data_IF_739949808709
#
_entry.id   IF_739949808709
#
_cell.length_a   1.000
_cell.length_b   1.000
_cell.length_c   1.000
_cell.angle_alpha   90.00
_cell.angle_beta   90.00
_cell.angle_gamma   90.00
#
_symmetry.space_group_name_H-M   'P 1'
#
loop_
_entity.id
_entity.type
_entity.pdbx_description
1 polymer ?
#
# COMPACT_ATOMS: atom_id res chain seq x y z
N UNK A 1 -0.47 7.06 23.61
CA UNK A 1 -0.43 6.55 22.62
C UNK A 1 0.15 8.19 21.67
N UNK A 2 -0.82 9.13 20.88
CA UNK A 2 -0.42 10.11 20.30
C UNK A 2 0.74 10.38 20.46
N UNK A 3 1.66 11.03 21.51
CA UNK A 3 3.22 11.05 21.54
C UNK A 3 4.00 10.02 20.98
N UNK A 4 3.71 8.90 20.94
CA UNK A 4 4.25 8.03 20.36
C UNK A 4 4.11 8.06 19.32
N UNK A 5 2.46 7.85 18.72
CA UNK A 5 2.48 8.32 16.98
C UNK A 5 3.76 9.19 16.58
N UNK A 6 3.22 10.58 16.88
CA UNK A 6 4.02 11.77 16.34
C UNK A 6 5.67 11.52 16.84
N UNK A 7 6.26 10.62 17.60
CA UNK A 7 8.00 10.11 17.40
C UNK A 7 7.95 9.43 16.45
N UNK A 8 7.27 8.60 16.33
CA UNK A 8 7.02 7.67 14.75
C UNK A 8 6.97 8.73 13.44
N UNK A 9 6.33 9.42 13.24
CA UNK A 9 6.38 10.63 12.44
C UNK A 9 7.21 11.24 12.00
N UNK A 10 7.94 11.67 13.27
CA UNK A 10 9.49 12.42 13.26
C UNK A 10 10.43 12.01 13.01
N UNK A 11 10.49 10.19 13.76
CA UNK A 11 12.00 9.40 13.28
C UNK A 11 11.45 8.70 11.82
N UNK A 12 10.52 8.80 11.37
CA UNK A 12 10.42 8.74 9.84
C UNK A 12 10.70 9.85 8.75
N UNK A 13 10.77 10.96 9.15
CA UNK A 13 11.15 12.15 8.50
C UNK A 13 12.60 12.05 8.52
N UNK A 14 13.29 11.70 9.41
CA UNK A 14 14.46 11.76 10.09
C UNK A 14 15.30 10.52 9.00
N UNK A 15 14.48 9.22 8.71
CA UNK A 15 14.94 8.74 8.03
C UNK A 15 15.08 8.86 6.66
N UNK A 16 13.81 9.93 6.40
CA UNK A 16 13.52 10.57 4.76
C UNK A 16 14.60 11.51 4.51
N UNK A 17 14.86 12.26 5.36
CA UNK A 17 16.28 12.89 5.22
C UNK A 17 17.94 11.97 4.61
N UNK A 18 17.98 11.23 5.05
CA UNK A 18 18.89 10.20 4.51
C UNK A 18 18.96 9.82 3.01
N UNK A 19 17.64 9.79 2.64
CA UNK A 19 17.63 9.52 1.11
C UNK A 19 17.69 10.93 0.67
N UNK A 20 17.58 11.74 0.85
CA UNK A 20 17.23 13.08 -0.23
C UNK A 20 19.39 13.52 0.36
N UNK A 21 19.80 13.38 0.61
CA UNK A 21 21.25 13.45 1.67
C UNK A 21 21.75 12.19 0.41
N UNK A 22 21.56 11.56 0.21
CA UNK A 22 22.29 10.08 -0.50
C UNK A 22 21.87 11.08 -2.22
N UNK A 23 20.45 11.33 -2.68
CA UNK A 23 20.71 11.59 -4.33
C UNK A 23 21.28 12.72 -4.19
N UNK A 24 21.37 13.54 -2.83
CA UNK A 24 22.23 14.79 -3.18
C UNK A 24 23.60 14.52 -3.73
N UNK A 25 24.17 13.60 -2.93
CA UNK A 25 25.19 13.21 -3.26
C UNK A 25 25.90 12.77 -5.03
N UNK A 26 24.81 11.58 -5.21
CA UNK A 26 24.51 11.14 -6.10
C UNK A 26 24.27 12.27 -7.35
N UNK A 27 23.57 12.85 -7.44
CA UNK A 27 23.62 14.21 -8.03
C UNK A 27 24.69 14.95 -8.88
N UNK A 28 25.35 14.86 -7.92
CA UNK A 28 26.81 15.90 -7.79
C UNK A 28 27.82 14.61 -8.68
N UNK A 29 27.94 13.80 -7.89
CA UNK A 29 28.53 13.05 -8.50
C UNK A 29 28.56 12.26 -9.95
N UNK A 30 27.19 12.40 -10.52
CA UNK A 30 26.65 12.23 -11.81
C UNK A 30 26.05 13.28 -12.64
N UNK A 31 26.22 14.42 -12.97
CA UNK A 31 25.75 14.93 -13.64
C UNK A 31 25.70 15.03 -14.74
N UNK A 32 24.41 15.20 -15.43
CA UNK A 32 23.20 15.16 -16.40
C UNK A 32 22.79 13.79 -16.46
N UNK A 33 23.04 12.45 -15.59
CA UNK A 33 22.47 11.28 -16.17
C UNK A 33 21.23 11.36 -15.04
N UNK A 34 20.12 10.68 -15.67
CA UNK A 34 18.73 10.31 -15.37
C UNK A 34 18.33 9.58 -13.99
N UNK A 35 18.21 9.98 -13.05
CA UNK A 35 17.77 9.62 -11.79
C UNK A 35 17.59 7.50 -12.08
N UNK A 36 18.29 7.12 -11.20
CA UNK A 36 17.61 5.84 -11.33
C UNK A 36 16.12 5.05 -10.91
N UNK A 37 15.48 4.19 -11.91
CA UNK A 37 13.88 4.10 -11.42
C UNK A 37 13.61 4.08 -10.22
N UNK A 38 14.95 2.92 -9.64
CA UNK A 38 14.30 2.87 -8.02
C UNK A 38 14.72 4.30 -6.92
N UNK A 39 15.64 4.30 -7.36
CA UNK A 39 16.01 5.82 -7.16
C UNK A 39 14.79 7.11 -6.77
N UNK A 40 13.89 7.35 -7.97
CA UNK A 40 12.98 8.39 -8.37
C UNK A 40 12.07 7.80 -7.71
N UNK A 41 11.01 6.48 -8.10
CA UNK A 41 10.23 5.79 -7.13
C UNK A 41 10.41 5.86 -5.64
N UNK A 42 11.40 5.94 -4.95
CA UNK A 42 11.64 5.81 -3.36
C UNK A 42 11.68 7.50 -3.11
N UNK A 43 12.15 8.20 -3.87
CA UNK A 43 12.51 9.79 -3.77
C UNK A 43 10.46 10.07 -3.51
N UNK A 44 9.51 9.97 -4.35
CA UNK A 44 8.30 10.04 -4.68
C UNK A 44 7.61 10.00 -3.60
N UNK A 45 7.87 8.47 -3.22
CA UNK A 45 7.21 7.98 -2.10
C UNK A 45 7.53 8.32 -0.90
N UNK A 46 8.78 8.98 -0.39
CA UNK A 46 9.31 9.98 0.62
C UNK A 46 8.51 10.81 0.46
N UNK A 47 8.74 11.91 -0.51
CA UNK A 47 7.80 13.03 -0.72
C UNK A 47 6.51 12.84 -0.61
N UNK A 48 5.76 12.07 -0.62
CA UNK A 48 4.00 11.69 -0.23
C UNK A 48 3.97 11.34 0.72
N UNK A 49 5.02 10.31 1.76
CA UNK A 49 4.91 10.53 3.12
C UNK A 49 5.26 11.95 3.68
N UNK A 50 5.66 12.30 3.14
CA UNK A 50 6.06 14.20 4.27
C UNK A 50 5.21 14.72 4.12
N UNK A 51 4.41 15.04 2.56
CA UNK A 51 2.90 15.80 2.74
C UNK A 51 1.83 15.03 3.19
N UNK A 52 1.63 14.28 3.46
CA UNK A 52 0.60 13.57 3.86
C UNK A 52 0.77 13.22 5.42
N UNK A 53 1.76 13.04 6.02
CA UNK A 53 2.13 13.23 7.53
C UNK A 53 1.83 14.92 7.85
N UNK A 54 1.73 15.22 7.55
CA UNK A 54 1.26 17.09 7.90
C UNK A 54 0.03 16.95 8.53
N UNK A 55 -1.11 15.96 7.94
CA UNK A 55 -2.45 16.21 8.66
C UNK A 55 -2.15 15.28 9.68
N UNK A 56 -2.09 14.62 9.98
CA UNK A 56 -1.59 13.45 11.10
C UNK A 56 -0.98 14.21 12.14
N UNK A 57 0.24 15.22 11.82
CA UNK A 57 1.07 16.31 12.54
C UNK A 57 -0.15 17.37 13.40
N UNK A 58 -0.66 17.66 12.38
CA UNK A 58 -1.67 18.73 12.69
C UNK A 58 -3.03 18.17 13.71
N UNK A 59 -3.29 17.22 13.35
CA UNK A 59 -4.42 16.34 14.44
C UNK A 59 -3.49 16.34 15.62
N UNK A 60 -2.65 16.01 15.69
CA UNK A 60 -1.89 15.03 17.11
C UNK A 60 -1.20 16.60 17.56
N UNK A 61 -1.03 17.01 17.07
CA UNK A 61 -0.27 18.58 18.30
C UNK A 61 -0.98 19.62 17.99
N UNK A 62 -2.51 19.41 17.06
CA UNK A 62 -3.17 20.85 16.97
C UNK A 62 -4.27 20.25 18.39
N UNK A 63 -4.43 19.47 18.35
CA UNK A 63 -6.12 18.83 18.84
C UNK A 63 -5.82 17.68 19.81
N UNK A 64 -4.90 16.48 19.77
CA UNK A 64 -5.43 15.26 19.97
C UNK A 64 -4.19 14.87 21.58
N UNK A 65 -2.81 15.83 21.27
CA UNK A 65 -2.13 15.86 22.41
C UNK A 65 -2.56 17.10 23.59
N UNK A 66 -2.61 18.24 22.81
CA UNK A 66 -3.24 19.24 24.14
C UNK A 66 -4.77 18.89 24.61
N UNK A 67 -5.14 18.06 24.06
CA UNK A 67 -6.74 17.91 24.67
C UNK A 67 -6.41 16.60 25.55
N UNK A 68 -5.57 15.59 25.53
CA UNK A 68 -4.93 14.78 26.15
C UNK A 68 -4.25 14.89 27.72
N UNK A 69 -3.58 16.42 27.70
CA UNK A 69 -2.93 16.72 28.84
C UNK A 69 -3.93 17.72 29.64
N UNK A 70 -4.96 18.27 29.04
CA UNK A 70 -5.83 19.04 29.77
C UNK A 70 -6.04 20.65 28.87
N UNK A 71 -4.66 20.89 27.91
CA UNK A 71 -4.65 22.41 27.81
C UNK A 71 -6.00 22.64 27.38
N UNK A 72 -6.89 21.93 26.38
CA UNK A 72 -8.09 21.63 25.45
C UNK A 72 -9.01 20.69 26.32
N UNK A 73 -10.58 21.40 26.66
CA UNK A 73 -11.43 20.93 27.17
C UNK A 73 -12.31 19.98 26.11
N UNK A 74 -12.06 20.28 24.93
CA UNK A 74 -12.54 19.34 24.20
C UNK A 74 -12.07 18.86 22.37
N UNK A 75 -12.37 18.30 21.86
CA UNK A 75 -12.06 18.39 20.36
C UNK A 75 -13.11 18.36 19.43
N UNK A 76 -13.23 18.60 17.86
CA UNK A 76 -13.70 18.11 17.19
C UNK A 76 -13.56 17.35 16.21
N UNK A 77 -14.79 15.96 16.98
CA UNK A 77 -14.35 15.00 15.76
C UNK A 77 -14.36 15.31 14.38
N UNK A 78 -15.00 16.20 13.81
CA UNK A 78 -14.97 16.03 12.30
C UNK A 78 -13.84 16.50 11.90
N UNK A 79 -13.18 17.41 12.71
CA UNK A 79 -11.84 18.39 11.94
C UNK A 79 -10.70 17.01 12.32
N UNK A 80 -10.94 16.88 13.37
CA UNK A 80 -10.26 15.37 14.00
C UNK A 80 -10.00 14.04 13.09
N UNK A 81 -11.16 13.35 12.27
CA UNK A 81 -11.36 13.14 11.63
C UNK A 81 -10.21 13.21 9.72
N UNK A 82 -10.61 14.36 9.41
CA UNK A 82 -10.49 15.15 8.07
C UNK A 82 -9.04 14.73 8.30
N UNK A 83 -8.77 15.96 8.79
CA UNK A 83 -6.92 15.70 9.43
C UNK A 83 -6.34 14.26 9.29
N UNK A 84 -6.82 13.23 10.00
CA UNK A 84 -6.24 12.38 10.10
C UNK A 84 -6.75 11.72 8.80
N UNK A 85 -7.59 11.43 8.25
CA UNK A 85 -7.53 11.14 6.85
C UNK A 85 -7.03 11.87 5.79
N UNK A 86 -6.79 12.59 5.57
CA UNK A 86 -5.51 13.31 4.54
C UNK A 86 -4.35 12.70 4.86
N UNK A 87 -3.91 11.98 6.32
CA UNK A 87 -2.89 11.39 6.60
C UNK A 87 -3.17 9.91 5.65
N UNK A 88 -4.29 9.30 5.95
CA UNK A 88 -4.48 8.07 6.35
C UNK A 88 -4.77 7.33 4.98
N UNK A 89 -5.38 7.75 4.18
CA UNK A 89 -5.45 6.98 2.75
C UNK A 89 -4.11 7.70 1.90
N UNK A 90 -3.53 8.37 2.10
CA UNK A 90 -2.09 8.05 1.36
C UNK A 90 -0.67 7.18 2.09
N UNK A 91 -1.03 6.93 3.61
CA UNK A 91 -0.64 5.81 4.33
C UNK A 91 -0.73 4.66 3.35
N UNK A 92 -2.04 4.15 3.08
CA UNK A 92 -1.58 3.32 2.20
C UNK A 92 -1.06 2.98 1.20
N UNK A 93 -0.90 4.09 0.68
CA UNK A 93 -0.14 4.70 -0.67
C UNK A 93 1.10 4.34 -0.51
N UNK A 94 1.92 4.63 0.55
CA UNK A 94 3.38 5.13 1.19
C UNK A 94 3.81 3.71 1.27
N UNK A 95 3.19 2.93 2.03
CA UNK A 95 2.70 1.16 2.28
C UNK A 95 3.22 0.51 0.78
N UNK A 96 2.34 0.59 -0.11
CA UNK A 96 2.24 -0.26 -1.32
C UNK A 96 3.08 0.23 -2.34
N UNK A 97 3.58 1.48 -2.68
CA UNK A 97 4.40 2.29 -3.29
C UNK A 97 6.07 1.27 -3.59
N UNK A 98 6.64 0.81 -2.26
CA UNK A 98 7.70 0.10 -2.28
C UNK A 98 7.45 -1.42 -2.43
N UNK A 99 6.12 -1.76 -2.69
CA UNK A 99 5.97 -2.88 -3.59
C UNK A 99 5.78 -3.14 -4.47
N UNK A 100 5.38 -1.90 -5.05
CA UNK A 100 5.41 -1.56 -6.68
C UNK A 100 6.62 -1.74 -7.38
N UNK A 101 7.67 -0.98 -6.31
CA UNK A 101 8.99 -0.71 -7.05
C UNK A 101 9.52 -2.04 -7.34
N UNK A 102 9.45 -3.15 -6.07
CA UNK A 102 9.35 -4.42 -6.49
C UNK A 102 9.08 -5.16 -7.86
N UNK A 103 7.74 -4.66 -7.71
CA UNK A 103 7.33 -5.66 -9.33
C UNK A 103 7.71 -5.13 -10.12
N UNK A 104 7.93 -3.94 -10.29
CA UNK A 104 8.50 -3.09 -11.46
C UNK A 104 10.10 -3.19 -11.65
N UNK A 105 11.05 -3.57 -10.60
CA UNK A 105 12.23 -3.80 -10.77
C UNK A 105 12.65 -5.10 -10.90
N UNK A 106 12.28 -5.79 -9.61
CA UNK A 106 12.58 -7.18 -9.37
C UNK A 106 11.73 -8.08 -10.26
N UNK A 107 10.74 -8.46 -10.50
CA UNK A 107 9.90 -9.48 -10.61
C UNK A 107 10.31 -9.65 -12.36
N UNK A 108 10.47 -8.41 -13.29
CA UNK A 108 10.67 -8.54 -14.27
C UNK A 108 12.28 -9.36 -14.96
N UNK A 109 13.23 -9.27 -13.96
CA UNK A 109 14.56 -9.54 -13.69
C UNK A 109 14.40 -11.35 -13.40
N UNK A 110 13.46 -11.17 -11.97
CA UNK A 110 13.45 -12.86 -11.65
C UNK A 110 12.71 -14.16 -12.73
N UNK A 111 11.67 -13.28 -13.33
CA UNK A 111 11.00 -13.67 -14.70
C UNK A 111 11.92 -13.94 -15.84
N UNK A 112 12.79 -13.50 -15.62
CA UNK A 112 14.09 -13.63 -17.12
C UNK A 112 13.95 -12.74 -18.03
N UNK A 113 12.89 -11.22 -17.75
CA UNK A 113 12.83 -10.75 -18.78
C UNK A 113 13.00 -8.94 -18.53
N UNK A 114 12.82 -7.83 -19.15
CA UNK A 114 12.98 -6.70 -18.83
C UNK A 114 12.17 -5.85 -18.29
N UNK A 115 12.47 -4.88 -18.04
CA UNK A 115 10.74 -3.81 -17.44
C UNK A 115 10.30 -3.30 -18.99
N UNK A 116 9.09 -3.61 -19.09
CA UNK A 116 8.47 -3.03 -20.46
C UNK A 116 8.55 -1.61 -20.74
N UNK A 117 8.81 -0.80 -19.85
CA UNK A 117 8.44 0.98 -20.43
C UNK A 117 8.53 1.80 -18.62
N UNK A 118 9.83 2.03 -18.80
CA UNK A 118 11.00 2.91 -18.00
C UNK A 118 9.89 4.33 -17.95
N UNK A 119 9.55 4.82 -18.87
CA UNK A 119 9.02 6.42 -18.81
C UNK A 119 7.44 5.83 -18.55
N UNK A 120 6.98 4.55 -18.91
CA UNK A 120 5.59 4.53 -18.07
C UNK A 120 5.35 4.35 -16.47
N UNK A 121 6.59 3.49 -16.06
CA UNK A 121 6.85 3.12 -14.57
C UNK A 121 6.54 4.47 -13.80
N UNK A 122 7.95 5.59 -14.60
CA UNK A 122 7.76 7.24 -13.85
C UNK A 122 6.64 7.90 -13.98
N UNK A 123 6.01 8.03 -15.13
CA UNK A 123 4.22 8.66 -14.96
C UNK A 123 3.82 8.00 -14.34
N UNK A 124 3.37 6.27 -13.61
CA UNK A 124 2.62 6.15 -12.77
C UNK A 124 3.23 6.50 -11.28
N UNK A 125 4.60 6.61 -10.71
CA UNK A 125 4.63 7.00 -9.53
C UNK A 125 4.45 8.75 -9.57
N UNK A 126 5.00 9.54 -10.33
CA UNK A 126 4.24 10.58 -10.05
C UNK A 126 2.83 10.61 -10.21
N UNK A 127 2.17 10.15 -10.72
CA UNK A 127 0.40 10.11 -11.22
C UNK A 127 0.15 9.43 -9.50
N UNK A 128 0.83 8.72 -8.85
CA UNK A 128 0.61 8.24 -7.44
C UNK A 128 0.70 9.82 -6.45
N UNK A 129 1.70 10.20 -6.64
CA UNK A 129 2.17 11.53 -5.78
C UNK A 129 1.33 12.50 -5.92
N UNK A 130 0.70 12.86 -7.01
CA UNK A 130 -0.41 14.03 -7.61
C UNK A 130 -1.59 13.36 -7.12
N UNK A 131 -2.25 12.53 -7.36
CA UNK A 131 -3.79 11.59 -7.11
C UNK A 131 -3.97 10.88 -5.42
N UNK A 132 -2.47 10.77 -4.98
CA UNK A 132 -2.83 9.45 -3.76
C UNK A 132 -3.44 10.61 -2.32
N UNK A 133 -2.89 11.52 -2.07
CA UNK A 133 -3.39 12.66 -1.43
C UNK A 133 -5.18 13.64 -1.54
N UNK A 134 -5.18 13.92 -2.49
CA UNK A 134 -6.77 14.88 -2.64
C UNK A 134 -7.75 13.87 -2.78
N UNK A 135 -7.74 12.86 -2.01
CA UNK A 135 -8.94 11.71 -2.32
C UNK A 135 -9.81 11.38 -1.12
N UNK A 136 -9.79 11.81 0.13
CA UNK A 136 -9.55 10.37 1.44
C UNK A 136 -11.16 10.94 1.94
N UNK A 137 -11.61 12.37 1.98
CA UNK A 137 -13.03 12.34 2.20
C UNK A 137 -14.05 11.08 1.27
N UNK A 138 -13.09 10.28 0.42
CA UNK A 138 -13.99 8.98 0.70
C UNK A 138 -14.13 8.30 1.40
N UNK A 139 -13.69 8.33 2.45
CA UNK A 139 -13.34 7.49 3.66
C UNK A 139 -14.57 8.10 4.68
N UNK A 140 -14.81 9.34 4.57
CA UNK A 140 -16.24 10.44 4.91
C UNK A 140 -17.08 10.46 4.50
N UNK A 141 -17.55 9.95 3.51
CA UNK A 141 -19.33 9.98 2.85
C UNK A 141 -20.20 9.90 3.62
N UNK A 142 -20.44 8.98 4.94
CA UNK A 142 -21.07 8.98 5.57
C UNK A 142 -20.86 9.79 7.32
N UNK A 143 -19.96 10.64 7.07
CA UNK A 143 -19.88 11.99 7.76
C UNK A 143 -20.92 12.95 7.69
N UNK A 144 -21.52 13.32 9.05
CA UNK A 144 -22.14 14.69 8.35
C UNK A 144 -21.41 16.17 8.35
N UNK A 145 -21.61 16.84 8.06
CA UNK A 145 -21.04 18.47 8.32
C UNK A 145 -19.84 18.50 6.93
N UNK A 146 -19.63 17.49 6.24
CA UNK A 146 -19.15 17.41 4.88
C UNK A 146 -20.04 17.78 3.81
N UNK A 147 -19.58 18.84 2.85
CA UNK A 147 -21.01 19.23 1.92
C UNK A 147 -20.72 17.82 0.65
N UNK A 148 -21.66 17.67 0.03
CA UNK A 148 -22.05 15.98 -0.88
C UNK A 148 -20.83 17.01 -2.14
N UNK A 149 -20.71 18.05 -2.67
CA UNK A 149 -19.84 18.43 -3.87
C UNK A 149 -18.61 18.12 -3.48
N UNK A 150 -18.04 17.98 -1.95
CA UNK A 150 -16.76 17.75 -1.78
C UNK A 150 -16.70 16.36 -1.67
N UNK A 151 -17.77 15.71 -1.67
CA UNK A 151 -17.52 13.75 -0.82
C UNK A 151 -17.35 13.77 -2.42
N UNK A 152 -18.36 14.31 -3.76
CA UNK A 152 -18.21 14.29 -4.89
C UNK A 152 -17.01 14.32 -5.84
N UNK A 153 -15.85 15.16 -5.68
CA UNK A 153 -14.93 15.60 -5.99
C UNK A 153 -13.79 14.31 -5.49
N UNK A 154 -13.76 14.27 -4.66
CA UNK A 154 -12.78 12.71 -3.60
C UNK A 154 -13.37 11.66 -4.48
N UNK A 155 -14.41 11.36 -4.65
CA UNK A 155 -14.96 10.38 -4.92
C UNK A 155 -14.37 10.06 -6.33
N UNK A 156 -14.35 11.41 -7.38
CA UNK A 156 -13.92 11.11 -9.02
C UNK A 156 -12.14 11.22 -8.97
N UNK A 157 -11.62 12.18 -7.92
CA UNK A 157 -10.43 11.99 -7.99
C UNK A 157 -10.03 10.07 -7.24
N UNK A 158 -10.92 9.74 -6.58
CA UNK A 158 -10.31 8.27 -6.30
C UNK A 158 -10.57 7.32 -7.56
N UNK A 159 -11.10 6.97 -8.34
CA UNK A 159 -11.27 7.27 -9.72
C UNK A 159 -10.43 7.04 -10.55
N UNK A 160 -9.47 8.36 -10.24
CA UNK A 160 -8.28 9.22 -11.20
C UNK A 160 -7.35 8.37 -10.73
N UNK A 161 -6.78 7.73 -9.03
CA UNK A 161 -5.66 7.35 -8.87
C UNK A 161 -6.17 5.86 -8.88
N UNK A 162 -6.83 5.56 -9.85
CA UNK A 162 -7.02 3.87 -10.20
C UNK A 162 -6.12 3.87 -11.72
N UNK A 163 -6.21 4.97 -12.24
CA UNK A 163 -5.59 4.74 -13.40
C UNK A 163 -3.98 4.71 -13.44
N UNK A 164 -3.54 4.97 -12.36
CA UNK A 164 -1.62 4.46 -12.80
C UNK A 164 -1.29 2.77 -12.24
N UNK A 165 -2.73 2.52 -11.19
CA UNK A 165 -2.68 1.33 -10.71
C UNK A 165 -2.89 0.27 -11.95
N UNK A 166 -3.56 0.59 -12.83
CA UNK A 166 -3.59 0.24 -14.25
C UNK A 166 -2.63 -0.09 -15.43
N UNK A 167 -1.59 1.61 -15.17
CA UNK A 167 -0.65 1.75 -15.92
C UNK A 167 0.13 0.74 -15.38
N UNK A 168 0.47 0.19 -13.64
CA UNK A 168 1.26 -0.43 -13.50
C UNK A 168 1.10 -1.79 -13.80
N UNK A 169 -0.28 -2.21 -13.80
CA UNK A 169 -0.34 -3.20 -13.68
C UNK A 169 -0.41 -4.13 -15.39
N UNK A 170 -0.59 -3.05 -16.17
CA UNK A 170 0.05 -3.54 -17.78
C UNK A 170 1.35 -3.44 -17.95
N UNK A 171 2.08 -2.88 -17.20
CA UNK A 171 3.19 -2.68 -17.47
C UNK A 171 4.16 -3.88 -16.93
N UNK A 172 3.63 -4.30 -16.02
CA UNK A 172 4.52 -5.41 -15.27
C UNK A 172 3.98 -6.86 -15.67
N UNK A 173 2.56 -6.77 -16.18
CA UNK A 173 2.82 -8.03 -16.64
C UNK A 173 2.96 -8.11 -18.00
N UNK A 174 3.08 -6.95 -18.95
CA UNK A 174 3.72 -7.10 -20.16
C UNK A 174 5.26 -7.41 -19.93
N UNK A 175 5.99 -6.82 -19.17
CA UNK A 175 7.42 -7.22 -18.96
C UNK A 175 7.63 -8.17 -17.88
N UNK A 176 6.64 -9.12 -17.58
CA UNK A 176 6.79 -10.35 -17.20
C UNK A 176 5.92 -11.39 -18.29
N UNK A 177 5.46 -11.17 -19.01
CA UNK A 177 5.22 -11.68 -20.53
C UNK A 177 6.47 -11.83 -21.71
N UNK A 178 7.32 -10.91 -21.46
CA UNK A 178 8.40 -10.93 -22.26
C UNK A 178 9.72 -11.54 -21.57
N UNK A 179 9.63 -11.71 -20.50
CA UNK A 179 10.45 -12.64 -19.53
C UNK A 179 9.92 -14.26 -19.70
N UNK A 180 8.85 -14.66 -19.69
CA UNK A 180 8.32 -15.68 -19.60
C UNK A 180 8.33 -16.16 -21.37
N UNK A 181 8.21 -15.48 -22.28
CA UNK A 181 8.50 -15.90 -23.70
C UNK A 181 10.09 -16.10 -24.10
N UNK A 182 10.82 -15.67 -23.35
CA UNK A 182 12.23 -16.09 -23.60
C UNK A 182 12.13 -17.15 -22.84
N UNK A 183 11.81 -17.77 -21.92
CA UNK A 183 11.48 -19.31 -21.53
C UNK A 183 10.84 -19.84 -22.36
N UNK A 184 10.23 -19.89 -23.29
CA UNK A 184 9.60 -20.68 -24.33
C UNK A 184 8.07 -20.21 -23.98
N UNK A 185 7.13 -19.62 -23.51
CA UNK A 185 6.08 -19.46 -22.81
C UNK A 185 5.06 -18.99 -24.69
N UNK A 186 4.42 -19.45 -24.59
CA UNK A 186 3.16 -19.53 -25.97
C UNK A 186 2.17 -19.32 -25.51
N UNK A 187 1.39 -18.71 -26.48
CA UNK A 187 -0.57 -18.89 -26.54
C UNK A 187 -0.39 -17.38 -25.87
N UNK A 188 -1.98 -16.89 -26.22
CA UNK A 188 -2.48 -16.02 -25.51
C UNK A 188 -2.40 -15.59 -23.60
N UNK A 189 -2.64 -16.76 -23.05
CA UNK A 189 -2.32 -17.31 -21.73
C UNK A 189 -1.66 -18.24 -20.56
N UNK A 190 -1.10 -19.25 -22.14
CA UNK A 190 -0.21 -19.99 -21.27
C UNK A 190 1.07 -20.04 -21.16
N UNK A 191 1.60 -18.78 -21.87
CA UNK A 191 2.94 -18.13 -21.39
C UNK A 191 3.51 -18.12 -19.61
N UNK A 192 2.37 -17.66 -19.03
CA UNK A 192 2.08 -17.79 -17.58
C UNK A 192 2.67 -18.97 -16.93
N UNK A 193 2.60 -20.07 -17.40
CA UNK A 193 3.17 -21.13 -16.67
C UNK A 193 4.72 -21.50 -17.02
N UNK A 194 5.43 -20.49 -18.00
CA UNK A 194 6.98 -20.71 -17.73
C UNK A 194 6.99 -19.62 -16.91
N UNK A 195 6.62 -18.91 -16.44
CA UNK A 195 7.26 -17.90 -15.32
C UNK A 195 7.61 -18.93 -13.84
N UNK A 196 8.53 -18.71 -13.18
CA UNK A 196 9.60 -19.55 -12.11
C UNK A 196 8.45 -19.48 -10.80
N UNK A 197 7.61 -19.80 -11.18
CA UNK A 197 6.23 -20.38 -9.77
C UNK A 197 7.45 -20.78 -8.25
N UNK A 198 8.16 -21.62 -9.08
CA UNK A 198 8.91 -22.18 -7.69
C UNK A 198 10.11 -21.67 -7.53
N UNK A 199 10.07 -20.61 -7.19
CA UNK A 199 11.30 -19.16 -6.66
C UNK A 199 10.10 -18.62 -6.11
N UNK A 200 10.46 -18.93 -4.44
CA UNK A 200 9.39 -18.41 -3.30
C UNK A 200 9.58 -16.73 -3.28
N UNK A 201 10.54 -16.04 -3.92
CA UNK A 201 10.45 -14.44 -4.21
C UNK A 201 9.59 -14.03 -5.04
N UNK A 202 9.58 -14.73 -6.27
CA UNK A 202 8.92 -14.60 -7.49
C UNK A 202 7.50 -14.67 -7.02
N UNK A 203 7.46 -16.27 -6.86
CA UNK A 203 6.17 -16.68 -6.07
C UNK A 203 5.16 -15.57 -5.48
N UNK A 204 5.76 -15.46 -4.35
CA UNK A 204 5.35 -14.80 -3.34
C UNK A 204 4.67 -12.95 -3.61
N UNK A 205 5.75 -12.12 -4.47
CA UNK A 205 5.07 -11.21 -5.15
C UNK A 205 3.87 -11.18 -6.23
N UNK A 206 4.40 -12.27 -7.00
CA UNK A 206 3.06 -12.61 -8.10
C UNK A 206 1.82 -13.26 -7.32
N UNK A 207 2.24 -13.79 -6.51
CA UNK A 207 0.56 -14.04 -5.72
C UNK A 207 -0.34 -12.63 -5.05
N UNK A 208 0.73 -12.06 -4.31
CA UNK A 208 0.43 -10.73 -3.70
C UNK A 208 -0.14 -9.64 -4.98
N UNK A 209 0.41 -9.95 -5.99
CA UNK A 209 -0.64 -9.06 -7.12
C UNK A 209 -1.56 -9.74 -7.81
N UNK A 210 -1.74 -10.54 -7.32
CA UNK A 210 -2.87 -11.12 -7.99
C UNK A 210 -3.92 -11.13 -7.03
N UNK A 211 -3.83 -10.89 -5.59
CA UNK A 211 -4.67 -10.59 -4.90
C UNK A 211 -4.96 -9.41 -4.91
N UNK A 212 -4.03 -8.42 -4.91
CA UNK A 212 -4.09 -7.02 -4.98
C UNK A 212 -4.94 -6.67 -6.51
N UNK A 213 -5.09 -7.00 -7.47
CA UNK A 213 -6.23 -7.29 -8.34
C UNK A 213 -7.39 -6.74 -7.62
N UNK A 214 -7.92 -7.95 -7.28
CA UNK A 214 -9.32 -8.09 -6.71
C UNK A 214 -9.32 -6.81 -5.22
N UNK A 215 -8.46 -6.67 -4.94
CA UNK A 215 -8.57 -5.69 -3.37
C UNK A 215 -8.86 -4.15 -4.34
N UNK A 216 -7.72 -3.90 -5.14
CA UNK A 216 -8.64 -2.96 -5.89
C UNK A 216 -9.87 -2.74 -6.49
N UNK A 217 -10.15 -3.64 -7.02
CA UNK A 217 -11.76 -3.70 -7.36
C UNK A 217 -12.41 -3.29 -6.20
N UNK A 218 -12.48 -3.42 -4.83
CA UNK A 218 -12.81 -3.57 -3.68
C UNK A 218 -13.10 -2.21 -2.95
N UNK A 219 -12.03 -1.18 -4.04
CA UNK A 219 -11.31 -0.11 -3.67
C UNK A 219 -11.97 0.80 -4.39
N UNK A 220 -12.42 0.70 -5.69
CA UNK A 220 -12.82 1.37 -6.37
C UNK A 220 -15.02 0.98 -6.26
N UNK A 221 -15.50 0.30 -5.18
CA UNK A 221 -16.77 0.02 -4.75
C UNK A 221 -16.60 1.02 -3.58
N UNK A 222 -15.76 0.73 -2.46
CA UNK A 222 -15.98 1.89 -2.00
C UNK A 222 -16.06 3.29 -2.08
N UNK A 223 -15.23 3.95 -3.19
CA UNK A 223 -15.27 4.82 -3.65
C UNK A 223 -16.38 5.20 -4.37
N UNK A 224 -17.31 4.05 -4.98
CA UNK A 224 -18.65 4.68 -5.25
C UNK A 224 -19.12 5.10 -4.38
N UNK A 225 -20.18 6.54 -4.04
CA UNK A 225 -20.68 7.05 -3.32
C UNK A 225 -22.26 5.91 -2.56
N UNK A 226 -22.88 5.57 -3.77
CA UNK A 226 -24.04 5.26 -3.65
C UNK A 226 -23.85 3.21 -2.85
N UNK A 227 -22.61 2.61 -3.27
CA UNK A 227 -22.15 1.49 -3.09
C UNK A 227 -21.50 1.78 -1.89
N UNK A 228 -21.21 2.43 -1.31
CA UNK A 228 -20.21 3.14 -0.51
C UNK A 228 -21.46 3.15 1.30
N UNK A 229 -22.43 3.64 1.02
CA UNK A 229 -23.95 3.54 1.79
C UNK A 229 -24.36 1.98 2.31
N UNK A 230 -24.19 1.10 1.55
CA UNK A 230 -24.06 0.17 2.00
C UNK A 230 -22.83 -1.02 2.59
N UNK A 231 -21.96 -0.94 2.12
CA UNK A 231 -20.76 -1.34 2.94
C UNK A 231 -19.86 -0.40 4.02
N UNK A 232 -20.14 0.86 4.49
CA UNK A 232 -19.11 1.71 4.98
C UNK A 232 -19.36 0.76 6.06
N UNK A 233 -18.26 0.69 7.23
CA UNK A 233 -18.06 0.09 8.56
C UNK A 233 -18.30 -0.93 8.44
N UNK A 234 -18.54 -1.87 7.77
CA UNK A 234 -18.97 -3.32 7.71
C UNK A 234 -17.65 -4.23 7.62
N UNK A 235 -17.72 -5.82 7.47
CA UNK A 235 -16.15 -6.26 6.99
C UNK A 235 -15.73 -6.32 5.36
N UNK A 236 -16.93 -5.93 4.84
CA UNK A 236 -16.47 -5.82 3.57
C UNK A 236 -15.48 -4.91 3.04
N UNK A 237 -15.03 -3.48 4.14
CA UNK A 237 -14.02 -2.95 4.42
C UNK A 237 -12.46 -3.74 4.88
N UNK A 238 -13.19 -4.78 5.76
CA UNK A 238 -11.87 -5.53 6.49
C UNK A 238 -11.36 -6.47 4.99
N UNK A 239 -12.07 -7.21 4.29
CA UNK A 239 -11.72 -7.79 3.22
C UNK A 239 -11.30 -6.86 2.30
N UNK A 240 -11.68 -5.61 1.58
CA UNK A 240 -10.84 -5.08 1.11
C UNK A 240 -9.63 -5.08 1.26
N UNK A 241 -8.79 -4.32 3.12
CA UNK A 241 -7.72 -3.78 3.03
C UNK A 241 -6.85 -4.76 3.38
N UNK A 242 -7.38 -6.51 3.77
CA UNK A 242 -6.51 -7.09 3.52
C UNK A 242 -5.78 -7.82 2.78
N UNK A 243 -6.88 -7.68 1.05
CA UNK A 243 -6.44 -7.77 0.30
C UNK A 243 -5.09 -6.99 -0.28
N UNK A 244 -5.40 -6.07 -0.33
CA UNK A 244 -4.32 -4.31 -0.54
C UNK A 244 -3.10 -4.40 0.19
N UNK A 245 -3.53 -4.32 1.83
CA UNK A 245 -2.35 -3.87 2.44
C UNK A 245 -1.76 -5.15 2.99
N UNK A 246 -2.84 -6.29 3.77
CA UNK A 246 -2.13 -7.00 4.04
C UNK A 246 -1.09 -8.26 3.15
N UNK A 247 -1.65 -7.83 2.17
CA UNK A 247 -1.39 -9.12 1.08
C UNK A 247 -0.16 -8.67 0.53
N UNK A 248 -0.86 -7.52 -0.48
CA UNK A 248 0.08 -6.89 -1.31
C UNK A 248 1.34 -5.92 -0.81
N UNK A 249 1.43 -5.75 0.11
CA UNK A 249 1.83 -5.05 0.82
C UNK A 249 2.97 -5.98 1.52
N UNK A 250 2.66 -6.90 2.45
CA UNK A 250 2.83 -7.39 3.28
C UNK A 250 3.60 -9.30 2.64
N UNK A 251 3.12 -9.62 1.71
CA UNK A 251 3.58 -11.15 0.87
C UNK A 251 4.50 -10.02 -0.11
N UNK A 252 4.30 -9.35 -0.56
CA UNK A 252 5.70 -8.44 -1.65
C UNK A 252 6.91 -8.48 -0.61
N UNK A 253 6.68 -7.82 0.61
CA UNK A 253 7.88 -8.11 1.66
C UNK A 253 8.57 -9.49 1.87
N UNK A 254 7.75 -9.97 1.94
CA UNK A 254 8.12 -11.61 2.11
C UNK A 254 8.85 -12.31 1.42
N UNK A 255 8.48 -11.73 0.51
CA UNK A 255 9.03 -12.10 -1.49
C UNK A 255 10.49 -11.68 -1.34
N UNK A 256 10.38 -10.18 -1.04
CA UNK A 256 11.80 -9.61 -0.69
C UNK A 256 12.51 -10.05 0.09
N UNK A 257 12.30 -10.29 1.19
CA UNK A 257 12.89 -10.90 2.08
C UNK A 257 13.72 -12.30 1.74
N UNK A 258 13.13 -13.11 1.27
CA UNK A 258 13.23 -14.15 0.83
C UNK A 258 14.53 -14.49 -0.25
N UNK A 259 14.94 -13.25 -1.10
CA UNK A 259 16.07 -12.73 -1.91
C UNK A 259 17.21 -11.72 -0.79
N UNK A 260 16.66 -11.02 0.09
CA UNK A 260 17.64 -10.18 1.02
C UNK A 260 18.31 -10.64 2.01
N UNK A 261 17.06 -11.43 2.54
CA UNK A 261 18.39 -11.97 3.78
C UNK A 261 19.30 -12.95 3.31
N UNK A 262 19.04 -13.68 2.47
CA UNK A 262 20.27 -14.40 1.36
C UNK A 262 21.32 -12.87 1.09
N UNK A 263 20.99 -12.11 0.54
CA UNK A 263 22.05 -10.91 0.18
C UNK A 263 22.98 -10.17 1.78
N UNK A 264 22.06 -9.85 2.43
CA UNK A 264 22.55 -9.58 3.90
C UNK A 264 23.59 -10.51 4.68
N UNK A 265 23.13 -11.55 4.76
CA UNK A 265 23.57 -12.95 5.77
C UNK A 265 25.08 -13.47 4.76
N UNK A 266 24.76 -13.27 3.56
CA UNK A 266 26.21 -14.27 2.67
C UNK A 266 25.75 -15.64 2.79
N UNK A 267 24.88 -16.13 2.87
CA UNK A 267 23.79 -16.98 3.26
C UNK A 267 22.65 -17.84 1.65
N UNK A 268 22.43 -18.73 1.31
CA UNK A 268 21.30 -19.53 0.96
C UNK A 268 20.14 -19.52 1.50
N UNK A 269 19.60 -19.39 0.58
CA UNK A 269 17.96 -19.07 1.68
C UNK A 269 17.72 -21.00 1.69
N UNK A 270 17.19 -21.20 3.03
CA UNK A 270 17.09 -22.08 3.80
C UNK A 270 15.66 -22.74 3.86
N UNK A 271 16.01 -23.58 3.38
CA UNK A 271 14.40 -24.10 2.74
C UNK A 271 12.95 -23.84 1.97
N UNK A 272 13.99 -23.43 0.64
CA UNK A 272 13.39 -22.76 -0.29
C UNK A 272 11.68 -23.66 -0.14
N UNK A 273 11.83 -24.79 -0.25
CA UNK A 273 10.35 -25.81 -0.42
C UNK A 273 9.46 -25.13 0.78
N UNK A 274 9.93 -24.86 1.66
CA UNK A 274 8.76 -24.11 2.96
C UNK A 274 8.76 -22.86 2.84
N UNK A 275 9.54 -21.99 2.33
CA UNK A 275 9.01 -20.64 1.74
C UNK A 275 8.07 -20.69 1.05
N UNK A 276 8.67 -21.31 -0.71
CA UNK A 276 7.13 -21.75 -1.48
C UNK A 276 5.65 -21.98 -0.58
N UNK A 277 5.98 -23.05 0.46
CA UNK A 277 4.40 -23.52 0.75
C UNK A 277 4.39 -22.09 1.94
N UNK A 278 4.97 -21.94 2.41
CA UNK A 278 4.68 -20.23 2.84
C UNK A 278 3.45 -19.23 2.03
N UNK A 279 4.26 -19.20 0.62
CA UNK A 279 3.52 -18.15 -0.09
C UNK A 279 2.39 -18.45 -0.51
N UNK A 280 1.99 -19.75 -0.64
CA UNK A 280 0.62 -20.15 -1.54
C UNK A 280 -0.30 -20.35 0.19
N UNK A 281 0.38 -20.77 0.99
CA UNK A 281 -0.34 -20.66 2.54
C UNK A 281 -0.84 -19.47 2.93
N UNK A 282 -0.33 -18.35 2.50
CA UNK A 282 -0.56 -16.57 2.39
C UNK A 282 -2.21 -16.85 1.55
N UNK A 283 -1.62 -17.09 0.39
CA UNK A 283 -2.77 -16.99 -0.74
C UNK A 283 -3.72 -17.36 -0.74
N UNK A 284 -4.01 -18.99 -0.54
CA UNK A 284 -5.45 -19.25 -0.20
C UNK A 284 -5.85 -18.62 1.43
N UNK A 285 -4.95 -18.99 2.63
CA UNK A 285 -5.53 -18.06 3.46
C UNK A 285 -5.92 -16.56 3.73
N UNK A 286 -5.53 -15.85 2.71
CA UNK A 286 -6.24 -14.51 2.28
C UNK A 286 -7.60 -14.59 1.64
N UNK A 287 -7.36 -15.31 0.82
CA UNK A 287 -8.42 -15.36 -0.38
C UNK A 287 -9.67 -15.90 0.42
N UNK A 288 -9.56 -17.33 1.40
CA UNK A 288 -10.89 -17.27 2.13
C UNK A 288 -11.10 -16.44 3.31
N UNK A 289 -10.52 -15.45 4.39
CA UNK A 289 -10.42 -14.85 5.25
C UNK A 289 -11.05 -13.41 4.12
N UNK A 290 -10.61 -12.97 3.15
CA UNK A 290 -11.22 -11.99 2.87
C UNK A 290 -12.13 -12.05 2.30
N UNK A 291 -12.73 -13.12 1.15
CA UNK A 291 -13.82 -13.76 0.30
C UNK A 291 -15.10 -13.47 1.23
N UNK A 292 -14.99 -14.48 2.44
CA UNK A 292 -15.60 -14.31 3.62
C UNK A 292 -16.52 -13.01 4.29
N UNK A 293 -15.16 -12.21 4.32
CA UNK A 293 -15.21 -10.93 4.84
C UNK A 293 -16.18 -9.95 3.97
N UNK A 294 -15.96 -10.05 2.75
CA UNK A 294 -16.57 -9.09 1.26
C UNK A 294 -18.02 -9.34 1.23
N UNK A 295 -18.15 -11.07 0.83
CA UNK A 295 -19.57 -11.13 1.68
C UNK A 295 -20.26 -11.04 2.51
N UNK A 296 -20.15 -11.51 3.56
CA UNK A 296 -20.78 -11.35 4.97
C UNK A 296 -20.56 -9.66 5.41
N UNK A 297 -19.92 -8.73 5.11
CA UNK A 297 -20.01 -7.26 4.79
C UNK A 297 -21.32 -6.98 3.81
N UNK A 298 -21.36 -7.63 2.25
CA UNK A 298 -22.08 -6.91 1.25
C UNK A 298 -23.53 -7.29 1.59
N UNK A 299 -23.29 -8.63 2.03
CA UNK A 299 -24.74 -9.43 2.23
C UNK A 299 -25.79 -9.10 3.02
N UNK A 300 -25.04 -8.92 4.11
CA UNK A 300 -25.62 -8.58 5.37
C UNK A 300 -25.15 -7.22 6.09
N UNK A 301 -24.45 -6.84 6.06
CA UNK A 301 -24.00 -5.02 6.44
C UNK A 301 -22.91 -5.27 8.05
N UNK A 302 -22.52 -6.69 8.17
CA UNK A 302 -21.65 -6.94 9.37
C UNK A 302 -20.53 -5.53 9.55
N UNK A 303 -20.84 -5.47 11.49
CA UNK A 303 -20.20 -4.16 11.15
C UNK A 303 -18.63 -5.09 11.85
N UNK A 304 -17.73 -4.30 11.24
CA UNK A 304 -16.02 -4.14 11.41
C UNK A 304 -16.14 -3.44 12.68
N UNK A 305 -14.74 -4.08 13.35
CA UNK A 305 -14.24 -3.09 14.71
C UNK A 305 -15.56 -3.54 16.15
N UNK A 306 -16.32 -4.34 16.55
CA UNK A 306 -17.62 -4.92 17.31
C UNK A 306 -16.52 -6.20 17.43
N UNK A 307 -16.80 -6.24 18.98
CA UNK A 307 -16.45 -8.15 19.67
C UNK A 307 -18.03 -8.74 19.07
N UNK A 308 -18.01 -9.23 17.96
CA UNK A 308 -19.02 -10.22 17.71
C UNK A 308 -19.33 -11.21 18.56
N UNK A 309 -18.25 -11.67 19.05
CA UNK A 309 -18.58 -13.16 20.48
C UNK A 309 -19.86 -12.36 21.21
N UNK A 310 -19.52 -11.25 21.64
CA UNK A 310 -20.69 -11.09 22.83
C UNK A 310 -21.78 -10.09 22.19
N UNK A 311 -21.88 -9.91 20.78
CA UNK A 311 -23.32 -9.29 20.22
C UNK A 311 -24.28 -9.93 20.50
N UNK A 312 -25.19 -9.27 21.10
CA UNK A 312 -27.12 -9.80 21.55
C UNK A 312 -27.64 -10.13 19.77
N UNK A 313 -26.93 -9.36 19.13
CA UNK A 313 -27.32 -9.30 17.44
C UNK A 313 -27.00 -10.07 16.90
N UNK A 314 -26.07 -11.47 17.40
CA UNK A 314 -25.72 -11.93 16.54
C UNK A 314 -26.48 -13.47 15.33
N UNK A 315 -26.65 -12.62 14.28
CA UNK A 315 -27.05 -13.65 13.11
C UNK A 315 -26.81 -14.68 13.02
N UNK A 316 -27.44 -15.76 13.00
CA UNK A 316 -26.61 -17.37 12.89
C UNK A 316 -26.50 -17.51 10.84
N UNK A 317 -27.29 -16.53 10.49
CA UNK A 317 -26.62 -16.55 8.39
C UNK A 317 -25.27 -16.24 8.72
N UNK A 318 -24.87 -15.17 9.98
CA UNK A 318 -23.27 -14.41 10.04
C UNK A 318 -22.29 -15.61 9.95
N UNK A 319 -22.98 -16.69 11.13
CA UNK A 319 -21.88 -17.84 11.19
C UNK A 319 -21.21 -18.25 10.09
N UNK A 320 -21.60 -19.07 8.90
CA UNK A 320 -20.78 -19.54 7.79
C UNK A 320 -19.53 -18.73 7.70
N UNK A 321 -19.70 -17.67 7.03
CA UNK A 321 -18.79 -16.68 6.86
C UNK A 321 -17.75 -16.33 7.66
N UNK A 322 -18.19 -16.13 9.46
CA UNK A 322 -17.39 -15.83 10.29
C UNK A 322 -16.25 -17.00 10.56
N UNK A 323 -16.63 -18.45 10.36
CA UNK A 323 -16.54 -19.87 10.70
C UNK A 323 -15.04 -19.67 9.21
N UNK A 324 -15.24 -19.09 8.41
CA UNK A 324 -14.43 -19.07 7.35
C UNK A 324 -12.95 -18.29 7.08
N UNK A 325 -13.40 -17.04 7.47
CA UNK A 325 -13.04 -16.49 8.26
C UNK A 325 -11.71 -16.22 9.34
N UNK A 326 -12.33 -17.24 10.11
CA UNK A 326 -11.38 -18.37 11.27
C UNK A 326 -10.25 -19.19 10.73
N UNK A 327 -11.18 -19.69 10.10
CA UNK A 327 -10.45 -20.41 8.95
C UNK A 327 -9.19 -20.10 8.19
N UNK A 328 -9.38 -18.80 7.46
CA UNK A 328 -8.90 -18.59 6.82
C UNK A 328 -7.69 -17.57 7.76
N UNK A 329 -7.97 -17.08 8.58
CA UNK A 329 -6.59 -16.96 10.12
C UNK A 329 -5.52 -17.87 10.54
N UNK A 330 -6.30 -18.82 10.56
CA UNK A 330 -6.13 -20.22 11.13
C UNK A 330 -4.49 -20.63 9.94
N UNK A 331 -5.05 -20.29 8.36
CA UNK A 331 -4.04 -20.50 7.60
C UNK A 331 -2.87 -19.75 7.42
N UNK A 332 -3.49 -18.34 7.63
CA UNK A 332 -2.62 -16.73 7.86
C UNK A 332 -1.67 -17.56 8.78
N UNK A 333 -2.08 -17.72 9.95
CA UNK A 333 -0.66 -18.13 11.17
C UNK A 333 -0.05 -18.67 11.08
N UNK A 334 0.05 -19.71 10.30
CA UNK A 334 0.44 -21.03 10.14
C UNK A 334 1.71 -20.97 8.87
N UNK A 335 0.83 -19.65 7.91
CA UNK A 335 1.93 -19.05 6.71
C UNK A 335 2.91 -18.52 7.34
N UNK A 336 2.24 -17.08 8.17
CA UNK A 336 3.05 -16.35 9.13
C UNK A 336 4.50 -17.34 9.80
N UNK A 337 3.75 -18.12 10.52
CA UNK A 337 4.74 -18.81 11.18
C UNK A 337 6.30 -19.49 10.23
N UNK A 338 5.17 -20.43 9.13
CA UNK A 338 6.77 -20.73 7.95
C UNK A 338 7.39 -19.55 7.51
N UNK A 339 7.38 -18.51 7.33
CA UNK A 339 7.91 -17.55 7.54
C UNK A 339 9.17 -16.79 8.51
N UNK A 340 8.82 -17.03 9.23
CA UNK A 340 9.81 -16.84 10.67
C UNK A 340 10.51 -18.37 10.69
N UNK A 341 10.29 -19.40 10.61
CA UNK A 341 11.39 -20.70 10.38
C UNK A 341 12.20 -20.65 9.18
N UNK A 342 11.65 -20.35 8.29
CA UNK A 342 12.71 -19.79 6.85
C UNK A 342 13.34 -18.64 7.38
N UNK A 343 12.98 -17.66 7.83
CA UNK A 343 13.82 -16.70 7.66
C UNK A 343 15.05 -16.87 8.81
N UNK A 344 14.82 -17.47 10.45
CA UNK A 344 15.67 -17.92 11.30
C UNK A 344 16.46 -18.79 10.74
N UNK A 345 16.00 -20.04 9.95
CA UNK A 345 16.94 -20.94 9.61
C UNK A 345 17.61 -20.71 8.75
N UNK A 346 17.44 -19.38 7.69
CA UNK A 346 18.53 -18.60 6.36
C UNK A 346 19.44 -17.90 7.70
N UNK A 347 19.41 -17.13 8.43
CA UNK A 347 19.99 -16.50 8.95
C UNK A 347 21.58 -17.20 9.64
N UNK A 348 20.57 -18.55 10.87
CA UNK A 348 21.55 -19.06 11.69
C UNK A 348 21.95 -20.60 10.83
N UNK A 349 21.62 -21.29 9.70
CA UNK A 349 21.18 -22.47 9.42
C UNK A 349 21.54 -22.90 8.02
N UNK A 350 21.48 -21.43 7.14
CA UNK A 350 21.03 -21.64 5.88
C UNK A 350 22.78 -21.60 5.36
N UNK A 351 23.42 -22.64 4.13
CA UNK A 351 25.18 -22.55 4.07
C UNK A 351 24.95 -21.39 3.25
N UNK A 352 26.63 -21.28 3.47
CA UNK A 352 27.06 -20.14 2.95
C UNK A 352 26.95 -20.40 1.32
N UNK A 353 26.63 -18.64 1.24
CA UNK A 353 26.68 -18.72 -0.46
C UNK A 353 27.91 -18.75 -1.44
N UNK A 354 27.81 -19.41 -2.12
CA UNK A 354 29.57 -19.54 -3.07
C UNK A 354 30.11 -18.46 -3.81
N UNK A 355 28.73 -17.18 -3.88
CA UNK A 355 28.58 -16.03 -5.06
C UNK A 355 27.69 -15.47 -3.76
N UNK A 356 27.73 -13.84 -4.36
CA UNK A 356 27.43 -12.74 -3.71
C UNK A 356 25.98 -12.80 -4.39
N UNK A 357 25.05 -12.87 -3.25
CA UNK A 357 23.24 -12.55 -4.27
C UNK A 357 22.97 -11.32 -4.18
N UNK A 358 23.20 -10.73 -5.81
CA UNK A 358 23.05 -9.82 -6.37
C UNK A 358 21.36 -9.56 -6.29
N UNK A 359 20.94 -7.92 -6.23
CA UNK A 359 20.17 -7.60 -6.59
C UNK A 359 19.37 -7.69 -7.93
N UNK A 360 18.13 -8.08 -8.18
CA UNK A 360 17.73 -8.40 -9.01
C UNK A 360 16.85 -7.21 -9.86
N UNK A 361 17.87 -6.64 -10.75
CA UNK A 361 17.09 -5.36 -11.32
C UNK A 361 17.50 -5.28 -12.44
N UNK A 362 15.86 -5.36 -13.07
CA UNK A 362 15.55 -5.37 -14.76
C UNK A 362 16.30 -4.19 -15.17
N UNK A 363 16.44 -4.26 -16.75
CA UNK A 363 16.61 -3.20 -17.60
C UNK A 363 15.69 -2.97 -18.35
N UNK A 364 15.09 -1.35 -18.73
CA UNK A 364 14.47 -1.49 -19.88
C UNK A 364 14.30 -2.02 -21.03
N UNK A 365 13.41 -3.02 -21.67
CA UNK A 365 13.26 -3.45 -22.66
C UNK A 365 13.96 -2.95 -23.88
N UNK A 366 13.67 -1.48 -24.01
CA UNK A 366 14.43 -0.64 -25.23
C UNK A 366 14.94 0.23 -24.53
N UNK A 367 16.21 0.99 -24.79
CA UNK A 367 16.27 1.87 -24.66
C UNK A 367 15.72 3.44 -25.16
N UNK A 368 14.30 3.37 -24.30
CA UNK A 368 13.65 4.62 -25.48
C UNK A 368 13.52 6.06 -24.50
N UNK A 369 13.67 7.32 -25.07
CA UNK A 369 14.43 8.53 -24.44
C UNK A 369 13.13 8.75 -23.61
N UNK A 370 13.34 8.63 -22.34
CA UNK A 370 12.32 9.40 -21.05
C UNK A 370 12.46 11.09 -21.63
N UNK A 371 11.16 11.23 -21.68
CA UNK A 371 10.77 13.23 -21.62
C UNK A 371 11.16 13.87 -20.65
N UNK A 372 11.96 14.53 -20.68
CA UNK A 372 12.65 15.58 -19.78
C UNK A 372 11.76 15.41 -18.49
N UNK A 373 10.37 16.11 -18.92
CA UNK A 373 9.66 16.29 -17.82
C UNK A 373 9.41 15.47 -16.84
N UNK A 374 9.45 14.34 -16.76
CA UNK A 374 9.11 13.17 -16.12
C UNK A 374 10.21 13.07 -15.15
N UNK A 375 11.63 14.16 -15.27
CA UNK A 375 12.92 14.47 -14.19
C UNK A 375 12.47 15.42 -13.70
N UNK A 376 11.33 16.87 -14.03
CA UNK A 376 11.35 18.05 -13.31
C UNK A 376 10.20 18.08 -11.95
N UNK A 377 10.90 17.77 -11.09
CA UNK A 377 10.86 17.46 -9.40
C UNK A 377 9.59 18.44 -9.26
N UNK A 378 10.11 20.31 -9.78
CA UNK A 378 9.49 21.01 -9.40
C UNK A 378 7.67 21.46 -9.74
N UNK A 379 8.17 20.29 -11.17
CA UNK A 379 6.26 20.44 -11.97
C UNK A 379 5.49 20.03 -11.20
N UNK A 380 6.16 18.58 -10.86
CA UNK A 380 5.26 17.21 -10.26
C UNK A 380 5.02 17.57 -9.09
N UNK A 381 5.46 18.00 -7.84
CA UNK A 381 5.55 18.19 -6.64
C UNK A 381 4.32 19.86 -6.59
N UNK A 382 4.79 20.46 -7.77
CA UNK A 382 3.79 21.64 -7.58
C UNK A 382 2.15 21.29 -8.00
N UNK A 383 1.76 20.43 -8.98
CA UNK A 383 1.23 20.33 -9.73
C UNK A 383 0.13 19.09 -7.99
N UNK A 384 1.08 18.38 -7.51
CA UNK A 384 0.24 17.72 -6.14
C UNK A 384 0.33 18.87 -5.10
N UNK A 385 0.72 19.70 -4.90
CA UNK A 385 0.40 20.45 -4.13
C UNK A 385 -0.88 21.57 -4.39
N UNK A 386 -0.79 22.26 -5.47
CA UNK A 386 -2.08 22.67 -6.31
C UNK A 386 -3.40 21.75 -6.11
N UNK A 387 -3.10 20.62 -6.49
CA UNK A 387 -4.46 20.07 -6.09
C UNK A 387 -5.02 19.26 -5.20
N UNK A 388 -4.04 19.40 -3.59
CA UNK A 388 -4.28 19.14 -2.63
C UNK A 388 -4.72 20.16 -2.03
N UNK A 389 -4.03 21.87 -2.12
CA UNK A 389 -4.95 22.83 -1.99
C UNK A 389 -6.08 23.00 -2.41
N UNK A 390 -6.63 22.86 -3.96
CA UNK A 390 -8.23 22.92 -4.08
C UNK A 390 -8.91 21.67 -3.57
N UNK A 391 -8.54 20.56 -3.11
CA UNK A 391 -9.51 19.30 -2.73
C UNK A 391 -9.74 20.03 -1.27
N UNK A 392 -8.77 20.45 -0.93
CA UNK A 392 -8.53 20.43 0.86
C UNK A 392 -9.09 21.52 1.42
N UNK A 393 -8.49 22.57 0.93
CA UNK A 393 -8.13 24.18 1.35
C UNK A 393 -9.79 24.55 1.74
N UNK A 394 -10.67 24.66 1.15
CA UNK A 394 -11.89 25.48 0.78
C UNK A 394 -13.05 24.24 2.46
N UNK A 395 -12.50 23.43 2.11
CA UNK A 395 -13.04 22.03 3.25
C UNK A 395 -12.12 22.43 4.65
N UNK A 396 -11.11 22.11 4.52
CA UNK A 396 -10.28 22.50 6.15
C UNK A 396 -10.65 23.99 6.45
N UNK A 397 -10.55 25.54 5.84
CA UNK A 397 -11.10 26.71 6.38
C UNK A 397 -12.39 26.41 6.57
N UNK A 398 -13.50 26.06 6.12
CA UNK A 398 -14.87 25.50 6.49
C UNK A 398 -14.47 24.93 8.16
N UNK A 399 -14.29 23.92 8.09
CA UNK A 399 -14.18 23.53 9.13
C UNK A 399 -13.15 24.53 10.39
N UNK A 400 -12.31 25.23 10.54
CA UNK A 400 -11.04 25.38 10.99
C UNK A 400 -12.28 27.18 11.79
N UNK A 401 -13.35 27.51 10.57
CA UNK A 401 -13.75 28.31 11.24
C UNK A 401 -14.89 28.18 11.67
N UNK A 402 -15.94 27.10 11.34
CA UNK A 402 -16.83 26.51 11.74
C UNK A 402 -16.65 25.58 13.32
N UNK A 403 -15.07 25.39 14.06
CA UNK A 403 -14.62 23.99 14.63
C UNK A 403 -15.69 24.86 16.00
N UNK A 404 -16.22 23.76 16.96
CA UNK A 404 -16.48 23.76 18.31
C UNK A 404 -15.65 22.32 19.07
N UNK A 405 -14.61 22.77 19.58
CA UNK A 405 -14.20 22.33 20.79
C UNK A 405 -15.22 21.85 22.40
N UNK A 406 -16.39 21.42 21.48
CA UNK A 406 -17.42 20.89 22.46
C UNK A 406 -17.21 19.33 23.05
N UNK A 407 -16.34 18.86 21.76
CA UNK A 407 -17.14 17.09 22.44
C UNK A 407 -15.85 16.77 23.02
N UNK A 408 -16.39 16.59 24.71
CA UNK A 408 -15.72 16.04 25.54
C UNK A 408 -15.20 14.55 25.67
N UNK A 409 -14.06 14.86 24.88
CA UNK A 409 -13.84 12.70 24.58
C UNK A 409 -13.66 12.24 26.09
N UNK A 410 -13.90 11.29 25.82
CA UNK A 410 -14.24 9.73 27.20
C UNK A 410 -12.81 9.86 27.83
N UNK A 411 -12.73 10.51 28.64
CA UNK A 411 -11.02 10.27 29.42
C UNK A 411 -11.06 9.25 29.86
N UNK A 412 -10.31 8.33 29.71
CA UNK A 412 -10.24 6.77 30.11
C UNK A 412 -9.28 6.62 31.65
N UNK A 413 -9.04 7.25 31.70
CA UNK A 413 -8.25 7.92 33.12
C UNK A 413 -8.03 8.51 34.22
#
# INVERSE_FOLDING_TARGET
>A
FYVGLTLVVVGSWVAGWGYYVTYGRWRREHPGERTPLIALASLITMVMWQICSLGVAAEMLGMLIPWSVGWLGGTDPLLARTEFWFFGHALVYFWLLPAYVSWYVMMPKQAGGKLFSDPLARLAFWLFLVLSVPVALHHQFLDPGISPAWKAVHGLLTYAVFFPSMMTAFTVIASLEIGARARGGRGLFAWMGALPWHDPSYAAQNLAMILFAFGGIGGLVNASYNVNLVVHNTLFIAGHFHLTVATAVTLTFIGILYWLLPHLTGRQLWAPKLALAQAYTWFLGMLIMSGAYHLVGLDYGVPRRVALGSATYLDAAWKPYLVDGAVGGVILWISVTLFFIVAVGTVFAGAKATQPVEMPIAEPYEATPVPAWLDNWRMWIGFAVLLIVLAYGPVLINMISTTQLNAAGMRVW
#
